data_IF_322574859948
#
_entry.id   IF_322574859948
#
_cell.length_a   1.000
_cell.length_b   1.000
_cell.length_c   1.000
_cell.angle_alpha   90.00
_cell.angle_beta   90.00
_cell.angle_gamma   90.00
#
_symmetry.space_group_name_H-M   'P 1'
#
loop_
_entity.id
_entity.type
_entity.pdbx_description
1 polymer ?
#
# COMPACT_ATOMS: atom_id res chain seq x y z
N UNK A 1 6.94 4.98 -2.11
CA UNK A 1 8.34 4.51 -1.73
C UNK A 1 8.63 3.13 -2.44
N UNK A 2 9.79 3.12 -2.64
CA UNK A 2 10.18 1.77 -3.38
C UNK A 2 11.20 1.09 -2.64
N UNK A 3 11.29 -0.14 -2.79
CA UNK A 3 12.29 -1.25 -1.63
C UNK A 3 11.07 -1.89 -0.76
N UNK A 4 11.12 -1.68 0.86
CA UNK A 4 10.62 -2.18 1.90
C UNK A 4 10.04 -1.16 2.64
N UNK A 5 8.53 -1.95 3.19
CA UNK A 5 7.91 -0.89 4.08
C UNK A 5 8.19 -2.25 5.08
N UNK A 6 8.94 -1.79 6.16
CA UNK A 6 8.98 -2.75 7.99
C UNK A 6 8.97 -1.63 8.72
N UNK A 7 8.91 -1.75 10.54
CA UNK A 7 9.25 -1.46 11.43
C UNK A 7 10.32 -0.20 11.22
N UNK A 8 11.65 -0.13 10.69
CA UNK A 8 12.26 0.57 10.84
C UNK A 8 11.52 2.22 9.79
N UNK A 9 10.72 2.24 8.74
CA UNK A 9 10.60 3.12 7.88
C UNK A 9 8.65 3.80 7.82
N UNK A 10 7.80 2.51 8.41
CA UNK A 10 6.35 2.62 8.86
C UNK A 10 5.90 4.10 9.24
N UNK A 11 6.59 4.51 10.38
CA UNK A 11 6.67 5.67 10.58
C UNK A 11 6.62 7.43 9.67
N UNK A 12 7.61 6.77 8.81
CA UNK A 12 7.54 7.91 7.98
C UNK A 12 6.72 7.73 7.11
N UNK A 13 6.55 6.42 6.65
CA UNK A 13 5.50 6.44 5.16
C UNK A 13 4.03 6.71 5.98
N UNK A 14 3.80 6.69 7.55
CA UNK A 14 2.30 7.04 7.83
C UNK A 14 2.00 8.15 7.41
N UNK A 15 3.08 9.10 8.18
CA UNK A 15 3.31 10.49 7.90
C UNK A 15 3.16 10.98 6.53
N UNK A 16 4.31 10.36 5.52
CA UNK A 16 3.54 10.32 4.24
C UNK A 16 2.41 10.13 3.70
N UNK A 17 1.36 9.28 4.14
CA UNK A 17 0.04 9.13 3.40
C UNK A 17 -0.83 10.03 4.24
N UNK A 18 -0.76 10.38 5.55
CA UNK A 18 -1.34 11.90 6.20
C UNK A 18 -0.78 13.18 5.30
N UNK A 19 0.07 13.74 4.59
CA UNK A 19 0.44 14.45 4.33
C UNK A 19 0.03 14.59 2.85
N UNK A 20 -0.31 13.70 2.94
CA UNK A 20 -0.73 13.40 0.97
C UNK A 20 -2.82 13.17 0.61
N UNK A 21 -3.03 12.54 2.20
CA UNK A 21 -4.81 13.14 2.33
C UNK A 21 -5.18 14.31 2.56
N UNK A 22 -5.70 14.31 1.47
CA UNK A 22 -6.56 15.67 1.38
C UNK A 22 -8.09 15.63 1.12
N UNK A 23 -8.81 16.33 2.34
CA UNK A 23 -10.32 15.74 2.40
C UNK A 23 -11.33 16.19 1.69
N UNK A 24 -10.62 17.16 0.53
CA UNK A 24 -11.53 17.92 -0.56
C UNK A 24 -11.43 17.28 -1.88
N UNK A 25 -10.46 15.99 -1.59
CA UNK A 25 -9.39 15.59 -3.14
C UNK A 25 -10.20 14.22 -3.34
N UNK A 26 -10.59 13.41 -1.93
CA UNK A 26 -11.17 11.86 -2.12
C UNK A 26 -10.08 10.50 -2.03
N UNK A 27 -10.39 9.70 -2.29
CA UNK A 27 -9.57 8.65 -2.01
C UNK A 27 -8.04 9.14 -2.33
N UNK A 28 -7.21 9.03 -1.60
CA UNK A 28 -5.32 8.77 -1.46
C UNK A 28 -4.89 7.63 -2.35
N UNK A 29 -4.69 7.78 -3.63
CA UNK A 29 -3.70 6.75 -4.02
C UNK A 29 -2.73 6.23 -3.65
N UNK A 30 -2.50 5.41 -2.99
CA UNK A 30 -0.74 5.19 -2.85
C UNK A 30 -0.50 4.11 -3.19
N UNK A 31 0.11 4.21 -4.14
CA UNK A 31 1.29 3.72 -5.38
C UNK A 31 2.74 3.21 -4.43
N UNK A 32 2.10 1.26 -4.68
CA UNK A 32 3.60 0.84 -3.75
C UNK A 32 4.20 -0.05 -4.62
N UNK A 33 3.90 -0.06 -6.22
CA UNK A 33 4.22 -0.60 -7.34
C UNK A 33 5.74 -1.17 -6.98
N UNK A 34 6.40 -0.31 -6.59
CA UNK A 34 8.12 -0.93 -6.19
C UNK A 34 8.26 -1.41 -5.32
N UNK A 35 7.25 -1.21 -4.37
CA UNK A 35 7.54 -1.87 -2.76
C UNK A 35 7.39 -3.44 -2.84
N UNK A 36 8.81 -4.23 -2.60
CA UNK A 36 8.86 -5.49 -2.81
C UNK A 36 8.62 -6.27 -1.39
N UNK A 37 8.73 -5.62 -0.89
CA UNK A 37 8.53 -6.10 1.10
C UNK A 37 7.11 -5.31 1.85
N UNK A 38 6.75 -5.90 2.22
CA UNK A 38 5.69 -5.18 3.28
C UNK A 38 5.44 -6.30 4.81
N UNK A 39 5.75 -5.48 5.90
CA UNK A 39 5.55 -6.28 6.78
C UNK A 39 4.16 -5.68 8.05
N UNK A 40 3.83 -6.24 9.16
CA UNK A 40 3.06 -5.56 9.88
C UNK A 40 2.85 -4.49 10.16
N UNK A 41 4.36 -3.71 10.42
CA UNK A 41 3.63 -2.24 10.98
C UNK A 41 3.49 -1.79 9.51
N UNK A 42 3.96 -2.00 8.32
CA UNK A 42 3.49 -1.39 6.92
C UNK A 42 1.49 -1.36 6.68
N UNK A 43 1.70 -2.66 7.18
CA UNK A 43 -0.16 -3.55 6.67
C UNK A 43 -0.92 -2.47 8.02
N UNK A 44 -0.69 -2.32 9.09
CA UNK A 44 -0.70 -1.54 10.23
C UNK A 44 -1.29 -0.08 10.04
N UNK A 45 -0.20 0.65 9.28
CA UNK A 45 -0.30 2.07 8.92
C UNK A 45 -1.70 2.09 7.58
N UNK A 46 -1.68 1.04 6.72
CA UNK A 46 -2.55 1.06 5.59
C UNK A 46 -4.10 0.55 6.70
N UNK A 47 -3.95 -0.45 7.41
CA UNK A 47 -5.70 -0.38 8.31
C UNK A 47 -5.85 0.66 8.60
N UNK A 48 -5.09 1.79 9.54
CA UNK A 48 -5.42 2.75 10.08
C UNK A 48 -6.53 3.61 9.18
N UNK A 49 -5.54 4.16 8.45
CA UNK A 49 -5.94 4.94 6.99
C UNK A 49 -6.92 4.17 6.00
N UNK A 50 -7.56 3.14 6.06
CA UNK A 50 -8.82 1.83 5.28
C UNK A 50 -9.70 2.91 4.48
N UNK A 51 -10.34 3.95 4.96
CA UNK A 51 -11.35 4.26 4.66
C UNK A 51 -11.32 5.57 3.55
N UNK A 52 -9.61 6.31 3.70
CA UNK A 52 -9.77 7.20 3.12
C UNK A 52 -8.32 7.19 2.18
N UNK A 53 -7.65 5.61 1.83
CA UNK A 53 -6.91 5.45 0.59
C UNK A 53 -7.52 4.40 0.24
N UNK A 54 -6.75 4.43 -1.42
CA UNK A 54 -6.53 3.11 -2.28
C UNK A 54 -5.27 2.66 -2.59
N UNK A 55 -5.10 1.54 -2.43
CA UNK A 55 -3.60 0.89 -2.65
C UNK A 55 -3.12 0.96 -4.02
N UNK A 56 -2.32 0.24 -4.34
CA UNK A 56 -1.93 0.09 -5.57
C UNK A 56 -0.41 -0.95 -5.67
N UNK A 57 -0.40 -2.27 -5.96
CA UNK A 57 0.60 -3.01 -5.45
C UNK A 57 0.87 -3.92 -6.40
N UNK A 58 2.17 -4.21 -6.26
CA UNK A 58 2.93 -5.27 -7.34
C UNK A 58 2.46 -6.53 -7.39
N UNK A 59 1.37 -7.40 -8.13
CA UNK A 59 1.61 -8.82 -8.07
C UNK A 59 2.37 -9.60 -7.25
N UNK A 60 3.21 -9.74 -6.79
CA UNK A 60 3.96 -10.23 -5.51
C UNK A 60 3.68 -9.91 -4.26
N UNK A 61 2.80 -9.01 -4.08
CA UNK A 61 2.64 -8.30 -2.73
C UNK A 61 0.78 -8.64 -2.70
N UNK A 62 0.21 -9.02 -3.85
CA UNK A 62 -1.07 -9.10 -3.76
C UNK A 62 -1.80 -10.39 -2.63
N UNK A 63 -0.92 -11.39 -2.67
CA UNK A 63 -1.66 -12.65 -1.72
C UNK A 63 -1.12 -12.25 -0.16
N UNK A 64 -0.37 -11.51 0.23
CA UNK A 64 -0.01 -11.13 1.20
C UNK A 64 -1.13 -10.27 1.86
N UNK A 65 -1.22 -9.10 1.18
CA UNK A 65 -3.02 -8.50 1.27
C UNK A 65 -3.88 -9.35 1.38
N UNK A 66 -4.15 -10.39 0.47
CA UNK A 66 -5.11 -11.07 0.56
C UNK A 66 -5.14 -11.84 1.88
N UNK A 67 -3.80 -13.01 2.20
CA UNK A 67 -3.60 -13.46 3.48
C UNK A 67 -4.22 -12.03 4.62
N UNK A 68 -3.82 -11.13 4.86
CA UNK A 68 -3.86 -10.38 5.64
C UNK A 68 -5.41 -9.87 5.64
N UNK A 69 -6.18 -9.92 4.71
CA UNK A 69 -7.32 -9.52 4.39
C UNK A 69 -7.50 -7.96 4.40
N UNK A 70 -6.91 -7.75 4.08
CA UNK A 70 -6.64 -6.01 3.77
C UNK A 70 -7.21 -5.80 2.48
N UNK A 71 -7.32 -6.92 1.14
CA UNK A 71 -8.23 -6.69 0.59
C UNK A 71 -9.72 -6.48 0.40
N UNK A 72 -10.07 -6.81 1.62
CA UNK A 72 -11.01 -6.73 1.62
C UNK A 72 -11.78 -5.75 2.58
N UNK A 73 -10.77 -4.32 3.08
CA UNK A 73 -11.34 -3.51 3.96
C UNK A 73 -10.90 -2.30 2.80
N UNK A 74 -9.76 -2.21 1.99
CA UNK A 74 -9.08 -1.45 0.68
C UNK A 74 -9.32 -1.54 -0.33
N UNK A 75 -9.79 -0.94 -0.98
CA UNK A 75 -9.57 -1.16 -2.42
C UNK A 75 -8.16 -1.11 -2.77
N UNK A 76 -7.78 -2.23 -3.40
CA UNK A 76 -6.96 -2.82 -3.72
C UNK A 76 -6.38 -3.14 -5.00
N UNK A 77 -5.89 -2.39 -5.73
CA UNK A 77 -5.23 -2.75 -7.27
C UNK A 77 -3.99 -3.30 -7.51
N UNK A 78 -3.73 -4.30 -8.11
CA UNK A 78 -2.49 -4.81 -8.77
C UNK A 78 -2.22 -3.77 -9.83
N UNK A 79 -1.16 -3.40 -9.92
CA UNK A 79 -0.50 -2.96 -10.70
C UNK A 79 0.28 -3.53 -11.91
N UNK A 80 -0.51 -3.54 -13.17
CA UNK A 80 -0.13 -4.61 -14.66
C UNK A 80 1.12 -4.37 -14.47
N UNK A 81 1.76 -5.49 -13.80
CA UNK A 81 2.91 -6.33 -14.01
C UNK A 81 3.43 -5.97 -15.29
N UNK A 82 4.45 -4.85 -15.94
CA UNK A 82 4.46 -5.47 -17.25
C UNK A 82 5.02 -6.58 -17.44
N UNK A 83 4.35 -7.30 -18.41
CA UNK A 83 4.82 -8.64 -18.85
C UNK A 83 6.34 -8.52 -18.45
N UNK A 84 6.73 -9.30 -18.28
CA UNK A 84 8.73 -9.53 -17.94
C UNK A 84 8.68 -10.32 -19.28
N UNK A 85 9.17 -9.62 -20.14
CA UNK A 85 9.64 -9.89 -22.05
C UNK A 85 10.80 -11.16 -21.52
N UNK A 86 10.34 -12.41 -21.67
CA UNK A 86 11.12 -13.57 -21.96
C UNK A 86 12.37 -13.83 -22.17
#
# INVERSE_FOLDING_TARGET
MVGEIDRGNSAEFDAAVRAGLDPSAGLLVVDLSEVVYLDSAGLSVLFAHADDIEVVVPPLLAPILAISGLDTVIPVRTAAGSPGTE
#
